data_IF_884880083447
#
_entry.id   IF_884880083447
#
_cell.length_a   1.000
_cell.length_b   1.000
_cell.length_c   1.000
_cell.angle_alpha   90.00
_cell.angle_beta   90.00
_cell.angle_gamma   90.00
#
_symmetry.space_group_name_H-M   'P 1'
#
loop_
_entity.id
_entity.type
_entity.pdbx_description
1 polymer ?
#
# COMPACT_ATOMS: atom_id res chain seq x y z
N UNK A 1 -15.21 -16.87 -8.18
CA UNK A 1 -14.85 -16.62 -7.42
C UNK A 1 -15.90 -15.80 -6.59
N UNK A 2 -16.49 -16.99 -5.66
CA UNK A 2 -18.12 -16.47 -5.38
C UNK A 2 -18.43 -16.05 -4.53
N UNK A 3 -17.16 -15.25 -3.53
CA UNK A 3 -16.84 -14.11 -2.32
C UNK A 3 -16.62 -13.02 -2.83
N UNK A 4 -16.01 -12.85 -4.00
CA UNK A 4 -15.96 -11.78 -4.73
C UNK A 4 -16.24 -10.98 -5.40
N UNK A 5 -17.46 -11.97 -6.43
CA UNK A 5 -18.66 -12.17 -7.16
C UNK A 5 -19.92 -10.86 -6.16
N UNK A 6 -20.07 -11.58 -4.89
CA UNK A 6 -20.93 -11.06 -3.98
C UNK A 6 -20.62 -9.40 -3.48
N UNK A 7 -19.01 -9.39 -2.94
CA UNK A 7 -18.61 -8.43 -2.81
C UNK A 7 -18.78 -7.13 -4.55
N UNK A 8 -18.49 -7.59 -4.98
CA UNK A 8 -19.15 -6.48 -6.58
C UNK A 8 -20.80 -6.39 -6.66
N UNK A 9 -21.20 -7.71 -6.70
CA UNK A 9 -22.80 -7.38 -6.61
C UNK A 9 -23.10 -6.66 -5.68
N UNK A 10 -23.19 -6.57 -4.56
CA UNK A 10 -23.35 -5.75 -3.20
C UNK A 10 -22.76 -4.31 -3.03
N UNK A 11 -21.68 -3.52 -4.23
CA UNK A 11 -20.80 -2.63 -4.18
C UNK A 11 -20.42 -2.00 -5.19
N UNK A 12 -19.30 -1.24 -5.83
CA UNK A 12 -19.09 -0.62 -6.42
C UNK A 12 -17.69 -1.18 -7.19
N UNK A 13 -17.73 -1.48 -8.62
CA UNK A 13 -16.50 -1.70 -9.18
C UNK A 13 -16.14 -0.74 -10.22
N UNK A 14 -14.57 -0.40 -10.00
CA UNK A 14 -14.23 0.59 -10.91
C UNK A 14 -13.55 -0.11 -12.05
N UNK A 15 -14.10 -0.17 -12.93
CA UNK A 15 -13.67 -0.98 -14.34
C UNK A 15 -12.29 0.10 -14.87
N UNK A 16 -12.23 1.14 -14.20
CA UNK A 16 -10.37 1.76 -14.84
C UNK A 16 -10.09 1.90 -13.22
N UNK A 17 -8.61 1.43 -12.70
CA UNK A 17 -8.11 1.74 -11.44
C UNK A 17 -6.78 1.53 -11.60
N UNK A 18 -6.03 2.50 -11.56
CA UNK A 18 -4.74 2.42 -11.89
C UNK A 18 -3.93 2.72 -10.66
N UNK A 19 -2.66 1.49 -10.68
CA UNK A 19 -1.48 1.38 -9.64
C UNK A 19 -0.60 2.63 -9.34
N UNK A 20 -0.19 3.12 -8.92
CA UNK A 20 0.78 4.04 -8.71
C UNK A 20 2.70 3.36 -9.38
N UNK A 21 2.37 1.96 -9.53
CA UNK A 21 3.56 1.41 -10.30
C UNK A 21 3.36 0.16 -10.51
N UNK A 22 4.06 -0.57 -11.88
CA UNK A 22 3.51 -1.82 -11.75
C UNK A 22 4.10 -2.89 -11.06
N UNK A 23 5.24 -2.60 -10.40
CA UNK A 23 5.98 -3.45 -9.09
C UNK A 23 5.34 -3.17 -8.05
N UNK A 24 5.52 -4.08 -7.30
CA UNK A 24 5.03 -4.40 -5.83
C UNK A 24 5.31 -3.30 -4.53
N UNK A 25 6.99 -2.99 -4.78
CA UNK A 25 7.40 -2.63 -3.77
C UNK A 25 6.65 -0.58 -3.79
N UNK A 26 7.29 -0.19 -4.97
CA UNK A 26 6.44 1.00 -5.00
C UNK A 26 5.11 1.19 -5.24
N UNK A 27 4.22 0.52 -5.83
CA UNK A 27 2.69 0.39 -5.62
C UNK A 27 2.59 0.39 -3.80
N UNK A 28 3.23 -0.32 -3.26
CA UNK A 28 2.53 -0.35 -1.54
C UNK A 28 2.81 0.81 -1.39
N UNK A 29 4.16 0.86 -1.33
CA UNK A 29 4.43 2.46 -0.98
C UNK A 29 3.30 3.46 -0.84
N UNK A 30 2.89 3.42 -2.21
CA UNK A 30 1.96 4.71 -2.28
C UNK A 30 0.29 4.28 -2.60
N UNK A 31 0.49 3.11 -2.13
CA UNK A 31 -1.00 2.65 -1.55
C UNK A 31 -0.94 2.97 -0.24
N UNK A 32 -0.21 3.31 0.46
CA UNK A 32 0.08 3.25 2.11
C UNK A 32 0.19 4.96 2.33
N UNK A 33 0.74 5.37 1.61
CA UNK A 33 1.09 6.92 2.04
C UNK A 33 0.08 7.96 1.10
N UNK A 34 -0.50 7.69 0.42
CA UNK A 34 -1.17 8.29 -0.54
C UNK A 34 -0.33 9.05 -1.87
N UNK A 35 0.81 8.59 -1.68
CA UNK A 35 2.50 9.55 -2.52
C UNK A 35 2.64 8.86 -3.48
N UNK A 36 2.90 9.85 -4.60
CA UNK A 36 3.66 9.20 -5.44
C UNK A 36 5.01 8.72 -5.58
N UNK A 37 5.54 7.52 -6.05
CA UNK A 37 6.68 6.80 -5.75
C UNK A 37 8.05 7.45 -5.68
N UNK A 38 8.47 8.67 -6.68
CA UNK A 38 9.38 9.15 -6.26
C UNK A 38 9.13 9.94 -5.54
N UNK A 39 8.18 10.84 -4.85
CA UNK A 39 7.98 11.37 -3.62
C UNK A 39 8.31 10.42 -2.00
N UNK A 40 8.30 9.44 -2.29
CA UNK A 40 8.41 8.49 -1.19
C UNK A 40 10.27 8.04 -1.36
N UNK A 41 10.28 7.87 -2.69
CA UNK A 41 11.72 7.51 -3.03
C UNK A 41 11.90 5.82 -3.25
N UNK A 42 10.60 5.44 -2.98
CA UNK A 42 10.92 3.95 -3.15
C UNK A 42 10.15 3.74 -4.56
N UNK A 43 11.31 3.41 -5.50
CA UNK A 43 11.20 3.82 -6.83
C UNK A 43 11.26 1.90 -7.85
N UNK A 44 11.78 1.52 -7.18
CA UNK A 44 12.47 -0.26 -7.37
C UNK A 44 12.20 -1.17 -6.52
N UNK A 45 11.39 -2.35 -7.24
CA UNK A 45 11.68 -3.24 -5.97
C UNK A 45 12.87 -3.55 -5.04
N UNK A 46 12.20 -3.83 -3.91
CA UNK A 46 13.53 -3.72 -2.82
C UNK A 46 13.63 -5.52 -3.06
N UNK A 47 15.14 -5.78 -2.68
CA UNK A 47 15.89 -6.92 -2.80
C UNK A 47 15.98 -7.06 -0.98
N UNK A 48 15.75 -8.44 -0.38
CA UNK A 48 16.15 -8.87 0.75
C UNK A 48 17.20 -8.33 1.73
N UNK A 49 18.09 -8.23 0.67
CA UNK A 49 19.86 -8.25 1.00
C UNK A 49 19.81 -6.51 0.73
N UNK A 50 18.82 -5.87 0.41
CA UNK A 50 18.96 -4.37 0.26
C UNK A 50 18.55 -3.84 1.40
N UNK A 51 19.85 -2.11 1.72
CA UNK A 51 19.22 -1.30 2.46
C UNK A 51 18.51 -0.49 2.53
N UNK A 52 17.09 -0.56 2.79
CA UNK A 52 16.01 0.58 2.45
C UNK A 52 14.64 0.08 2.65
N UNK A 53 13.67 0.73 2.12
CA UNK A 53 12.33 0.97 3.00
C UNK A 53 11.39 2.27 2.94
N UNK A 54 10.33 2.05 3.00
CA UNK A 54 9.65 3.29 3.25
C UNK A 54 10.01 4.17 4.23
N UNK A 55 10.77 5.57 3.92
CA UNK A 55 11.13 6.26 5.38
C UNK A 55 10.09 6.32 6.33
N UNK A 56 10.60 6.29 7.54
CA UNK A 56 9.89 6.48 8.68
C UNK A 56 9.28 7.78 9.02
N UNK A 57 9.65 8.57 8.41
CA UNK A 57 8.79 10.13 8.54
C UNK A 57 7.80 10.23 7.43
N UNK A 58 7.56 8.89 6.60
CA UNK A 58 6.22 8.49 5.77
C UNK A 58 5.00 8.54 6.43
N UNK A 59 3.81 9.21 6.82
CA UNK A 59 2.91 8.78 7.09
C UNK A 59 1.77 8.07 6.27
N UNK A 60 1.61 6.44 6.75
CA UNK A 60 0.92 5.72 6.02
C UNK A 60 -0.45 6.12 6.60
N UNK A 61 -1.67 5.72 5.98
CA UNK A 61 -3.19 5.55 5.92
C UNK A 61 -3.42 4.43 7.61
N UNK A 62 -2.81 3.70 7.78
CA UNK A 62 -2.90 3.06 9.46
C UNK A 62 -2.53 3.70 10.24
N UNK A 63 -1.29 4.69 10.32
CA UNK A 63 -0.84 5.90 11.03
C UNK A 63 -1.92 7.09 11.29
N UNK A 64 -2.27 7.37 9.81
CA UNK A 64 -3.70 8.74 9.92
C UNK A 64 -4.69 8.05 10.73
N UNK A 65 -5.43 6.82 10.94
CA UNK A 65 -6.67 5.97 10.98
C UNK A 65 -6.01 6.10 12.41
N UNK A 66 -4.83 5.61 13.35
CA UNK A 66 -4.49 5.21 14.81
C UNK A 66 -4.44 6.68 15.49
N UNK A 67 -4.41 7.57 14.56
CA UNK A 67 -4.42 9.25 14.82
C UNK A 67 -5.63 9.45 15.34
N UNK A 68 -6.43 9.07 14.56
CA UNK A 68 -8.40 9.35 14.46
C UNK A 68 -9.07 8.13 15.95
N UNK A 69 -8.26 7.04 16.76
CA UNK A 69 -8.58 6.51 17.76
C UNK A 69 -8.98 4.84 17.06
N UNK A 70 -8.95 4.65 15.54
CA UNK A 70 -9.19 3.24 14.90
C UNK A 70 -7.59 2.42 15.54
N UNK A 71 -8.30 1.13 15.74
CA UNK A 71 -7.67 -0.48 15.80
C UNK A 71 -7.13 -0.91 14.36
N UNK A 72 -5.72 -0.50 14.15
CA UNK A 72 -4.70 -1.14 13.03
C UNK A 72 -3.97 -2.32 13.24
N UNK A 73 -4.28 -3.27 12.48
CA UNK A 73 -3.84 -4.26 12.23
C UNK A 73 -2.81 -4.61 10.19
N UNK A 74 -1.60 -5.27 10.14
CA UNK A 74 -1.31 -5.53 9.31
C UNK A 74 -1.56 -6.81 8.89
N UNK A 75 -1.87 -7.87 8.16
CA UNK A 75 -1.80 -9.28 8.06
C UNK A 75 -1.32 -9.38 6.24
N UNK A 76 -0.21 -10.01 6.10
CA UNK A 76 0.08 -10.84 4.86
C UNK A 76 1.70 -10.31 4.66
N UNK A 77 2.10 -9.99 3.25
CA UNK A 77 3.42 -9.46 2.43
C UNK A 77 3.34 -7.88 2.82
N UNK A 78 4.24 -7.16 3.66
CA UNK A 78 4.88 -6.04 3.61
C UNK A 78 5.61 -5.63 2.73
N UNK A 79 6.54 -5.72 2.60
CA UNK A 79 7.99 -5.49 0.81
C UNK A 79 8.29 -3.76 0.77
N UNK A 80 8.41 -3.26 2.20
CA UNK A 80 8.22 -2.02 2.11
C UNK A 80 9.86 -1.65 2.99
N UNK A 81 11.05 -2.39 3.03
CA UNK A 81 11.65 -2.75 4.01
C UNK A 81 11.56 -3.51 5.43
N UNK A 82 12.70 -3.80 6.18
CA UNK A 82 12.75 -4.66 7.11
C UNK A 82 12.79 -4.30 8.59
#
# INVERSE_FOLDING_TARGET
>A
MPRLARAVAEGLLFTDAHSAASTCTPSRAALLTGREPRRTKVQGVLRPSGCGGLAPSEVTVAEALRGAGYATAYVGKWHLGA
#
